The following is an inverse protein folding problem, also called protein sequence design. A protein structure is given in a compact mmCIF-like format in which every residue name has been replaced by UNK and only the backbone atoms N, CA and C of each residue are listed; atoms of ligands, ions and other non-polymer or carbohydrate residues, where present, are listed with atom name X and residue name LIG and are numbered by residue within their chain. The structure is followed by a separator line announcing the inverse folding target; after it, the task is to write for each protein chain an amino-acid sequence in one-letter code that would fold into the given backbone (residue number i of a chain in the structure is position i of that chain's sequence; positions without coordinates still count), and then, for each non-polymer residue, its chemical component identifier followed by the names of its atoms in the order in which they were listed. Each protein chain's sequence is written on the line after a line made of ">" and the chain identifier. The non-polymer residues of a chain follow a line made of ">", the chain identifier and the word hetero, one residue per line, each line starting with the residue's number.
data_IF_408606244550
#
_entry.id   IF_408606244550
#
_cell.length_a   1.000
_cell.length_b   1.000
_cell.length_c   1.000
_cell.angle_alpha   90.00
_cell.angle_beta   90.00
_cell.angle_gamma   90.00
#
_symmetry.space_group_name_H-M   'P 1'
#
loop_
_entity.id
_entity.type
_entity.pdbx_description
1 polymer ?
#
# COMPACT_ATOMS: atom_id res chain seq x y z
N UNK A 1 63.38 -38.09 -5.02
CA UNK A 1 62.45 -37.68 -5.66
C UNK A 1 61.24 -37.07 -5.84
N UNK A 2 60.50 -37.27 -5.64
CA UNK A 2 59.38 -36.92 -5.23
C UNK A 2 58.09 -35.60 -5.69
N UNK A 3 58.10 -35.15 -6.94
CA UNK A 3 57.61 -33.98 -7.05
C UNK A 3 56.01 -33.99 -6.31
N UNK A 4 56.23 -33.25 -5.78
CA UNK A 4 54.50 -32.92 -4.75
C UNK A 4 54.10 -31.15 -6.06
N UNK A 5 53.09 -31.70 -6.59
CA UNK A 5 52.07 -30.90 -7.49
C UNK A 5 51.78 -30.06 -6.46
N UNK A 6 50.90 -28.78 -6.29
CA UNK A 6 50.13 -28.41 -5.82
C UNK A 6 48.60 -28.19 -5.72
N UNK A 7 47.47 -28.49 -4.84
CA UNK A 7 46.35 -28.71 -5.35
C UNK A 7 45.69 -27.22 -5.18
N UNK A 8 45.72 -26.69 -6.30
CA UNK A 8 44.69 -24.83 -6.45
C UNK A 8 43.65 -25.50 -6.17
N UNK A 9 43.07 -25.09 -4.75
CA UNK A 9 41.81 -25.14 -5.03
C UNK A 9 41.43 -23.90 -5.42
N UNK A 10 40.39 -23.99 -6.22
CA UNK A 10 39.46 -23.46 -7.24
C UNK A 10 38.46 -22.78 -5.76
N UNK A 11 38.16 -21.58 -5.76
CA UNK A 11 37.09 -21.02 -5.14
C UNK A 11 36.54 -20.59 -5.77
N UNK A 12 35.25 -21.48 -5.74
CA UNK A 12 33.84 -21.02 -6.66
C UNK A 12 33.29 -20.19 -5.47
N UNK A 13 32.97 -18.94 -6.26
CA UNK A 13 32.68 -18.13 -5.67
C UNK A 13 31.02 -18.05 -5.83
N UNK A 14 30.57 -18.68 -5.25
CA UNK A 14 29.26 -18.23 -5.18
C UNK A 14 28.52 -17.28 -4.96
N UNK A 15 28.23 -16.49 -6.23
CA UNK A 15 27.53 -15.62 -6.10
C UNK A 15 25.92 -15.42 -6.17
N UNK A 16 25.60 -14.97 -4.60
CA UNK A 16 24.26 -15.11 -4.32
C UNK A 16 23.42 -14.36 -4.49
N UNK A 17 22.99 -14.40 -6.01
CA UNK A 17 21.46 -13.29 -6.70
C UNK A 17 20.48 -13.20 -5.78
N UNK A 18 20.82 -12.14 -4.86
CA UNK A 18 19.65 -11.59 -4.37
C UNK A 18 18.90 -10.96 -5.23
N UNK A 19 18.10 -11.53 -6.04
CA UNK A 19 16.78 -10.62 -6.70
C UNK A 19 15.57 -10.77 -6.06
N UNK A 20 15.71 -10.14 -5.18
CA UNK A 20 14.62 -9.05 -4.24
C UNK A 20 14.19 -8.08 -3.75
N UNK A 21 14.37 -7.18 -5.15
CA UNK A 21 14.54 -5.50 -4.68
C UNK A 21 13.14 -5.44 -5.20
N UNK A 22 12.41 -4.99 -4.15
CA UNK A 22 11.25 -4.20 -4.05
C UNK A 22 11.21 -2.63 -4.63
N UNK A 23 10.36 -3.24 -6.43
CA UNK A 23 10.41 -1.88 -6.96
C UNK A 23 9.71 -0.85 -6.59
N UNK A 24 8.72 -0.86 -4.98
CA UNK A 24 8.73 0.46 -4.69
C UNK A 24 9.39 1.16 -3.91
N UNK A 25 11.12 0.75 -3.34
CA UNK A 25 12.15 1.34 -2.61
C UNK A 25 12.39 2.52 -2.84
N UNK A 26 13.09 2.81 -4.28
CA UNK A 26 13.61 3.69 -4.86
C UNK A 26 12.89 5.16 -5.39
N UNK A 27 11.84 5.12 -5.41
CA UNK A 27 11.19 6.55 -5.44
C UNK A 27 10.32 7.42 -4.73
N UNK A 28 10.70 6.98 -3.49
CA UNK A 28 9.73 7.84 -2.50
C UNK A 28 10.64 9.60 -2.52
N UNK A 29 10.47 10.27 -3.07
CA UNK A 29 10.69 11.45 -2.41
C UNK A 29 9.06 12.30 -2.01
N UNK A 30 8.76 12.80 -0.98
CA UNK A 30 7.27 13.65 -0.63
C UNK A 30 7.76 14.75 -1.44
N UNK A 31 6.84 15.09 -1.88
CA UNK A 31 6.32 16.45 -2.19
C UNK A 31 6.49 17.15 -0.91
N UNK A 32 6.98 18.79 -1.85
CA UNK A 32 7.50 19.44 -0.10
C UNK A 32 6.28 19.75 0.79
N UNK A 33 6.07 19.75 2.02
CA UNK A 33 5.23 19.53 2.59
C UNK A 33 5.05 19.42 4.24
N UNK A 34 3.88 18.97 4.90
CA UNK A 34 4.25 18.51 6.31
C UNK A 34 3.87 16.96 6.19
N UNK A 35 5.14 16.37 6.73
CA UNK A 35 5.02 15.09 6.98
C UNK A 35 3.59 14.84 8.17
N UNK A 36 2.67 13.79 7.84
CA UNK A 36 1.69 13.30 8.79
C UNK A 36 1.65 12.43 9.31
N UNK A 37 1.19 11.53 10.31
CA UNK A 37 1.28 9.61 10.83
C UNK A 37 -0.20 9.92 11.99
N UNK A 38 -0.62 8.55 11.22
CA UNK A 38 -1.92 8.72 12.14
C UNK A 38 -1.78 7.34 12.63
N UNK A 39 -2.47 7.01 14.04
CA UNK A 39 -2.73 4.89 13.69
C UNK A 39 -4.39 4.98 13.40
N UNK A 40 -4.82 4.51 12.64
CA UNK A 40 -6.25 3.88 12.29
C UNK A 40 -6.19 2.52 12.37
N UNK A 41 -7.73 2.20 12.37
CA UNK A 41 -8.20 1.04 12.08
C UNK A 41 -8.16 1.11 10.46
N UNK A 42 -7.89 -0.39 9.98
CA UNK A 42 -7.74 -0.68 8.46
C UNK A 42 -8.67 -1.99 8.44
N UNK A 43 -9.47 -2.14 7.58
CA UNK A 43 -9.93 -3.40 7.04
C UNK A 43 -10.00 -3.36 5.25
N UNK A 44 -10.19 -4.70 4.22
CA UNK A 44 -10.13 -4.62 3.24
C UNK A 44 -11.33 -4.70 2.65
N UNK A 45 -11.86 -4.48 1.50
CA UNK A 45 -12.90 -4.42 0.45
C UNK A 45 -12.60 -4.89 -0.73
N UNK A 46 -13.57 -5.06 -1.35
CA UNK A 46 -13.17 -6.36 -2.94
C UNK A 46 -14.64 -5.30 -4.07
N UNK A 47 -13.94 -4.96 -5.45
CA UNK A 47 -15.21 -4.89 -6.01
C UNK A 47 -15.67 -6.12 -6.69
N UNK A 48 -16.47 -6.77 -5.78
CA UNK A 48 -17.31 -8.10 -6.34
C UNK A 48 -18.68 -7.70 -6.57
N UNK A 49 -19.75 -7.58 -7.51
CA UNK A 49 -21.18 -7.42 -6.81
C UNK A 49 -21.91 -7.31 -6.05
N UNK A 50 -21.64 -8.68 -5.43
CA UNK A 50 -22.32 -9.07 -4.05
C UNK A 50 -21.85 -8.35 -3.10
N UNK A 51 -21.10 -7.21 -2.80
CA UNK A 51 -21.15 -6.91 -1.88
C UNK A 51 -20.66 -5.31 -1.90
N UNK A 52 -21.62 -4.35 -3.45
CA UNK A 52 -21.14 -3.30 -3.42
C UNK A 52 -22.32 -2.97 -3.78
N UNK A 53 -23.06 -2.19 -3.62
CA UNK A 53 -24.62 -1.17 -3.98
C UNK A 53 -24.15 -0.31 -5.18
N UNK A 54 -24.15 -0.31 -6.55
CA UNK A 54 -23.52 0.59 -7.47
C UNK A 54 -22.93 0.11 -8.40
N UNK A 55 -21.61 0.57 -8.73
CA UNK A 55 -20.80 0.04 -9.45
C UNK A 55 -19.35 -0.08 -9.13
N UNK A 56 -18.70 -1.80 -8.86
CA UNK A 56 -18.17 -1.74 -7.71
C UNK A 56 -16.47 -1.76 -8.25
N UNK A 57 -16.72 -0.82 -9.32
CA UNK A 57 -15.10 -0.44 -10.09
C UNK A 57 -15.15 0.47 -10.37
N UNK A 58 -16.08 1.77 -9.68
CA UNK A 58 -16.21 3.05 -9.24
C UNK A 58 -15.88 3.09 -7.91
N UNK A 59 -14.38 4.31 -7.20
CA UNK A 59 -14.65 4.79 -6.12
C UNK A 59 -15.72 5.72 -6.26
N UNK A 60 -15.89 6.80 -4.99
CA UNK A 60 -17.10 7.84 -4.45
C UNK A 60 -16.62 9.26 -5.14
N UNK A 61 -15.64 9.12 -5.85
CA UNK A 61 -15.79 10.74 -6.86
C UNK A 61 -15.44 9.60 -8.53
N UNK A 62 -15.85 8.42 -8.90
CA UNK A 62 -16.04 8.31 -9.71
C UNK A 62 -14.30 7.76 -10.59
N UNK A 63 -13.30 7.52 -9.42
CA UNK A 63 -11.84 7.23 -9.87
C UNK A 63 -12.55 5.53 -10.45
N UNK A 64 -11.89 5.15 -11.46
CA UNK A 64 -11.85 3.65 -11.86
C UNK A 64 -10.69 2.81 -11.20
N UNK A 65 -11.49 1.51 -10.16
CA UNK A 65 -10.92 0.80 -9.01
C UNK A 65 -10.98 -0.39 -10.32
N UNK A 66 -9.45 0.22 -10.87
CA UNK A 66 -9.13 -1.50 -11.89
C UNK A 66 -7.98 -2.68 -10.67
N UNK A 67 -8.86 -4.02 -10.83
CA UNK A 67 -8.02 -5.09 -10.25
C UNK A 67 -6.20 -4.83 -10.27
N UNK A 68 -6.17 -4.81 -9.17
CA UNK A 68 -4.28 -4.60 -9.19
C UNK A 68 -4.05 -3.09 -8.45
N UNK A 69 -5.38 -1.91 -8.43
CA UNK A 69 -5.01 -0.75 -8.17
C UNK A 69 -4.50 -0.68 -6.67
N UNK A 70 -3.32 0.13 -6.31
CA UNK A 70 -3.36 0.92 -5.00
C UNK A 70 -3.88 1.66 -4.52
N UNK A 71 -5.56 1.31 -3.91
CA UNK A 71 -6.50 2.24 -3.79
C UNK A 71 -6.96 2.11 -2.45
N UNK A 72 -7.31 3.40 -1.40
CA UNK A 72 -7.93 3.29 -0.28
C UNK A 72 -9.12 3.82 -0.24
N UNK A 73 -10.22 3.27 0.35
CA UNK A 73 -11.49 4.55 1.00
C UNK A 73 -10.80 5.19 2.05
N UNK A 74 -11.26 5.95 2.71
CA UNK A 74 -10.82 6.65 3.73
C UNK A 74 -12.08 7.65 4.67
N UNK A 75 -12.05 7.40 5.83
CA UNK A 75 -13.56 7.71 6.92
C UNK A 75 -13.45 9.39 6.48
N UNK A 76 -14.51 9.50 7.15
CA UNK A 76 -14.38 11.89 6.50
C UNK A 76 -13.82 12.47 7.28
N UNK A 77 -13.41 12.14 8.16
CA UNK A 77 -12.63 12.67 9.34
C UNK A 77 -11.02 12.65 8.85
N UNK A 78 -10.61 11.58 8.36
CA UNK A 78 -9.55 11.69 7.80
C UNK A 78 -9.23 12.72 6.50
N UNK A 79 -10.56 12.75 5.79
CA UNK A 79 -10.65 13.93 4.78
C UNK A 79 -10.37 15.42 5.35
N UNK A 80 -10.70 15.76 6.57
CA UNK A 80 -10.62 17.18 7.15
C UNK A 80 -9.33 16.95 7.45
N UNK A 81 -8.41 16.42 7.54
CA UNK A 81 -7.29 16.24 7.88
C UNK A 81 -6.21 16.65 6.97
N UNK A 82 -6.77 16.45 5.46
CA UNK A 82 -6.08 16.32 4.57
C UNK A 82 -5.78 15.00 3.60
N UNK A 83 -6.03 14.11 4.14
CA UNK A 83 -6.02 12.96 3.37
C UNK A 83 -7.24 12.95 2.20
N UNK A 84 -6.66 13.64 1.23
CA UNK A 84 -7.63 13.92 -0.24
C UNK A 84 -7.74 13.07 -1.02
N UNK A 85 -8.39 13.07 -1.98
CA UNK A 85 -8.83 12.57 -3.56
C UNK A 85 -7.38 12.53 -3.80
N UNK A 86 -6.80 11.71 -4.28
CA UNK A 86 -5.14 11.46 -4.77
C UNK A 86 -4.46 11.65 -4.01
N UNK A 87 -4.27 11.82 -2.88
CA UNK A 87 -3.34 12.31 -1.69
C UNK A 87 -2.37 10.49 -1.57
N UNK A 88 -1.19 10.62 -1.61
CA UNK A 88 -0.62 9.01 -1.37
C UNK A 88 -0.50 8.87 0.32
N UNK A 89 -0.06 7.24 0.45
CA UNK A 89 -0.29 7.29 1.69
C UNK A 89 0.47 6.12 1.46
N UNK A 90 1.30 5.75 2.86
CA UNK A 90 2.34 4.61 3.30
C UNK A 90 1.39 4.38 4.54
N UNK A 91 1.37 2.96 4.41
CA UNK A 91 0.50 2.35 5.70
C UNK A 91 1.67 0.95 5.91
N UNK A 92 2.12 0.99 7.22
CA UNK A 92 2.68 -0.09 7.92
C UNK A 92 2.36 -1.22 7.61
N UNK A 93 3.20 -2.08 6.92
CA UNK A 93 2.51 -3.75 6.66
C UNK A 93 2.41 -3.81 5.37
N UNK A 94 2.03 -2.82 4.64
CA UNK A 94 2.13 -2.76 3.46
C UNK A 94 2.90 -2.35 2.09
N UNK A 95 3.30 -2.77 1.07
CA UNK A 95 4.68 -2.26 0.64
C UNK A 95 4.21 -1.26 -0.69
N UNK A 96 5.14 -0.19 -0.78
CA UNK A 96 4.47 0.98 -1.69
C UNK A 96 3.82 2.09 -1.43
N UNK A 97 3.36 3.12 -2.07
CA UNK A 97 1.99 4.06 -1.60
C UNK A 97 0.74 3.83 -2.41
N UNK A 98 -0.37 3.91 -1.46
CA UNK A 98 -1.78 3.95 -1.53
C UNK A 98 -2.10 5.15 -2.13
N UNK A 99 -2.87 5.56 -2.92
CA UNK A 99 -3.94 6.75 -3.11
C UNK A 99 -5.49 6.46 -3.02
N UNK A 100 -5.95 7.29 -1.91
CA UNK A 100 -7.12 7.76 -1.92
C UNK A 100 -8.06 8.12 -2.96
N UNK A 101 -8.65 6.84 -3.58
CA UNK A 101 -9.61 7.10 -4.39
C UNK A 101 -10.97 6.42 -3.93
N UNK A 102 -11.45 6.67 -3.24
CA UNK A 102 -12.43 6.13 -2.27
C UNK A 102 -12.89 6.92 -0.81
N UNK A 103 -14.22 6.78 -0.12
CA UNK A 103 -14.56 7.73 0.62
C UNK A 103 -15.61 6.41 1.39
N UNK A 104 -15.51 6.32 2.81
CA UNK A 104 -16.22 5.74 3.64
C UNK A 104 -17.44 5.98 4.39
N UNK A 105 -18.75 5.81 4.29
CA UNK A 105 -19.20 6.55 4.73
C UNK A 105 -19.47 7.17 6.28
N UNK A 106 -20.62 7.98 6.52
CA UNK A 106 -20.07 9.28 7.66
C UNK A 106 -20.02 8.12 9.19
N UNK A 107 -20.54 7.39 9.22
CA UNK A 107 -20.43 6.53 10.61
C UNK A 107 -18.88 5.92 11.30
N UNK A 108 -18.22 5.80 10.11
CA UNK A 108 -16.61 5.25 10.59
C UNK A 108 -15.65 6.79 10.70
N UNK A 109 -14.78 6.44 11.79
CA UNK A 109 -14.09 7.24 11.85
C UNK A 109 -12.60 6.63 12.05
N UNK A 110 -11.12 7.66 12.21
CA UNK A 110 -10.05 6.80 12.29
C UNK A 110 -9.42 5.59 11.30
N UNK A 111 -10.72 5.50 10.40
CA UNK A 111 -10.32 4.44 9.52
C UNK A 111 -10.23 4.22 7.85
N UNK A 112 -9.22 3.52 7.65
CA UNK A 112 -9.19 3.41 6.26
C UNK A 112 -9.91 1.73 6.10
N UNK A 113 -10.31 1.76 4.70
CA UNK A 113 -10.45 0.43 3.62
C UNK A 113 -9.45 -0.15 2.75
N UNK A 114 -8.43 -0.72 2.75
CA UNK A 114 -7.74 -1.14 1.53
C UNK A 114 -8.41 -1.96 0.40
N UNK A 115 -8.39 -1.47 -1.11
CA UNK A 115 -8.88 -2.04 -1.89
C UNK A 115 -8.03 -3.06 -2.28
N UNK A 116 -8.65 -4.65 -2.85
CA UNK A 116 -8.13 -5.34 -2.86
C UNK A 116 -8.85 -6.13 -4.00
N UNK A 117 -9.20 -5.81 -4.90
CA UNK A 117 -9.95 -5.73 -6.46
C UNK A 117 -10.96 -7.14 -6.08
N UNK A 118 -10.33 -7.96 -7.03
CA UNK A 118 -11.27 -9.49 -7.02
C UNK A 118 -10.76 -10.30 -5.97
N UNK A 119 -9.27 -10.51 -5.21
CA UNK A 119 -9.34 -11.10 -4.33
C UNK A 119 -9.73 -11.24 -2.87
N UNK A 120 -11.27 -12.08 -2.84
CA UNK A 120 -11.69 -12.04 -1.73
C UNK A 120 -10.92 -12.66 -0.35
N UNK A 121 -9.96 -13.78 -0.96
CA UNK A 121 -8.99 -14.82 0.06
C UNK A 121 -7.89 -13.96 0.94
N UNK A 122 -7.21 -12.40 0.60
CA UNK A 122 -6.84 -11.61 0.10
C UNK A 122 -7.08 -10.55 1.18
N UNK A 123 -8.64 -10.03 1.10
CA UNK A 123 -9.51 -9.12 1.77
C UNK A 123 -9.51 -9.92 3.31
N UNK A 124 -9.96 -11.31 3.56
CA UNK A 124 -10.31 -12.01 4.25
C UNK A 124 -9.17 -12.10 5.31
N UNK A 125 -8.27 -12.50 4.89
CA UNK A 125 -6.44 -12.74 5.21
C UNK A 125 -6.42 -11.37 6.47
N UNK A 126 -6.35 -10.16 5.75
CA UNK A 126 -6.02 -8.96 5.94
C UNK A 126 -7.55 -8.91 7.29
N UNK A 127 -7.91 -8.88 6.56
CA UNK A 127 -9.41 -8.70 7.96
C UNK A 127 -9.40 -7.15 8.57
N UNK A 128 -9.27 -7.07 9.81
CA UNK A 128 -9.32 -6.05 10.77
C UNK A 128 -8.12 -5.75 11.47
N UNK A 129 -7.67 -4.81 11.88
CA UNK A 129 -5.98 -4.30 12.60
C UNK A 129 -5.97 -2.80 12.63
N UNK A 130 -5.37 -2.78 13.62
CA UNK A 130 -4.82 -1.33 13.70
C UNK A 130 -3.14 -0.87 12.65
N UNK A 131 -3.10 0.17 11.97
CA UNK A 131 -1.93 0.26 11.25
C UNK A 131 -1.68 2.20 11.65
N UNK A 132 -0.32 1.99 11.24
CA UNK A 132 0.08 3.65 11.33
C UNK A 132 -0.05 3.69 9.78
N UNK A 133 -0.41 4.80 9.32
CA UNK A 133 -0.57 5.62 8.10
C UNK A 133 0.38 6.80 8.37
N UNK A 134 0.73 7.11 7.25
CA UNK A 134 1.87 8.59 6.89
C UNK A 134 1.63 8.97 5.66
N UNK A 135 1.23 10.02 5.21
CA UNK A 135 1.25 10.82 4.01
C UNK A 135 2.10 12.41 4.22
N UNK A 136 1.80 13.17 3.05
CA UNK A 136 2.35 14.62 3.21
C UNK A 136 1.43 15.42 2.74
N UNK A 137 0.77 16.43 4.01
CA UNK A 137 -0.17 17.12 3.69
C UNK A 137 1.20 18.43 2.46
N UNK A 138 0.11 19.24 1.76
CA UNK A 138 0.89 20.02 0.96
C UNK A 138 0.67 21.10 1.45
N UNK A 139 2.19 22.24 1.33
CA UNK A 139 2.65 23.20 2.06
C UNK A 139 1.85 24.31 1.73
N UNK A 140 0.99 24.54 0.67
CA UNK A 140 0.15 25.83 0.32
C UNK A 140 -1.15 25.17 0.11
N UNK A 141 -1.71 25.28 1.27
CA UNK A 141 -3.80 25.27 1.35
C UNK A 141 -3.76 26.92 1.68
#
# INVERSE_FOLDING_TARGET
>A
MIDRLPIRLDRALLAASALGLSACASLWQPAPGIERGLAVTATAYNSVPEQTLGNPELGAWGDRLEPGARAIAVSPDLLALGLERGSRVRIDGLPCEWKVLDKMPRRWTRRIDIFMGRDVAAARQWGKRQVRIRWVEPANR
#
